data_IF_156598379609
#
_entry.id   IF_156598379609
#
_cell.length_a   1.000
_cell.length_b   1.000
_cell.length_c   1.000
_cell.angle_alpha   90.00
_cell.angle_beta   90.00
_cell.angle_gamma   90.00
#
_symmetry.space_group_name_H-M   'P 1'
#
loop_
_entity.id
_entity.type
_entity.pdbx_description
1 polymer ?
#
# COMPACT_ATOMS: atom_id res chain seq x y z
N UNK A 1 8.73 -48.37 34.69
CA UNK A 1 6.84 -47.42 34.21
C UNK A 1 8.20 -45.97 33.40
N UNK A 2 8.27 -46.32 32.15
CA UNK A 2 8.87 -45.83 31.33
C UNK A 2 7.89 -44.67 30.56
N UNK A 3 8.16 -43.68 30.35
CA UNK A 3 8.04 -42.51 29.83
C UNK A 3 7.38 -42.11 28.10
N UNK A 4 6.19 -42.09 28.44
CA UNK A 4 5.73 -42.59 26.83
C UNK A 4 6.03 -41.23 25.65
N UNK A 5 7.11 -41.24 24.84
CA UNK A 5 6.83 -40.91 23.70
C UNK A 5 5.71 -40.75 23.31
N UNK A 6 5.30 -39.67 23.20
CA UNK A 6 4.34 -38.92 21.73
C UNK A 6 4.69 -38.38 20.79
N UNK A 7 4.37 -38.91 19.55
CA UNK A 7 4.89 -39.01 18.08
C UNK A 7 3.76 -37.96 17.54
N UNK A 8 4.62 -37.43 16.29
CA UNK A 8 3.73 -36.59 16.06
C UNK A 8 3.11 -36.72 14.79
N UNK A 9 1.85 -37.35 14.96
CA UNK A 9 0.70 -37.53 13.82
C UNK A 9 -0.69 -36.61 14.01
N UNK A 10 -0.95 -35.64 13.80
CA UNK A 10 -2.12 -35.26 13.35
C UNK A 10 -2.88 -33.98 12.59
N UNK A 11 -1.67 -34.05 11.27
CA UNK A 11 -2.36 -33.07 9.96
C UNK A 11 -2.78 -34.06 9.30
N UNK A 12 -4.38 -33.90 9.60
CA UNK A 12 -5.08 -34.74 8.58
C UNK A 12 -5.21 -34.61 7.15
N UNK A 13 -5.07 -35.31 6.49
CA UNK A 13 -5.18 -34.95 4.84
C UNK A 13 -7.20 -34.79 4.59
N UNK A 14 -7.00 -34.40 3.41
CA UNK A 14 -8.32 -34.29 3.15
C UNK A 14 -8.66 -35.38 2.78
N UNK A 15 -8.94 -36.27 3.21
CA UNK A 15 -9.61 -37.51 2.17
C UNK A 15 -10.88 -37.90 2.39
N UNK A 16 -11.81 -37.35 1.36
CA UNK A 16 -13.25 -37.86 1.52
C UNK A 16 -14.26 -36.48 1.43
N UNK A 17 -14.15 -36.27 0.17
CA UNK A 17 -15.48 -34.84 -0.02
C UNK A 17 -15.84 -34.69 -1.64
N UNK A 18 -15.85 -36.20 -2.04
CA UNK A 18 -16.71 -36.17 -3.28
C UNK A 18 -17.42 -37.52 -3.91
N UNK A 19 -18.92 -36.89 -2.78
CA UNK A 19 -19.46 -37.63 -3.29
C UNK A 19 -20.35 -37.40 -4.69
N UNK A 20 -20.76 -39.07 -5.97
CA UNK A 20 -21.07 -38.68 -6.77
C UNK A 20 -22.62 -37.34 -7.18
N UNK A 21 -23.06 -37.06 -6.16
CA UNK A 21 -24.19 -35.96 -6.80
C UNK A 21 -23.39 -34.50 -5.18
N UNK A 22 -22.79 -33.83 -5.13
CA UNK A 22 -22.12 -32.95 -4.58
C UNK A 22 -21.43 -32.16 -5.21
N UNK A 23 -21.84 -31.44 -6.21
CA UNK A 23 -21.29 -30.12 -6.85
C UNK A 23 -20.45 -29.34 -5.90
N UNK A 24 -19.43 -29.05 -6.37
CA UNK A 24 -18.27 -28.10 -6.29
C UNK A 24 -18.72 -26.63 -5.52
N UNK A 25 -18.92 -26.62 -4.34
CA UNK A 25 -19.51 -25.29 -3.37
C UNK A 25 -18.09 -24.59 -2.84
N UNK A 26 -18.27 -23.23 -3.70
CA UNK A 26 -17.28 -22.23 -3.11
C UNK A 26 -17.37 -22.23 -1.59
N UNK A 27 -18.70 -21.84 -1.35
CA UNK A 27 -19.44 -21.66 0.24
C UNK A 27 -18.58 -22.60 0.77
N UNK A 28 -18.42 -23.74 0.57
CA UNK A 28 -18.11 -25.00 2.01
C UNK A 28 -16.46 -24.74 1.98
N UNK A 29 -15.49 -24.21 1.01
CA UNK A 29 -14.07 -23.90 1.19
C UNK A 29 -13.63 -22.19 1.90
N UNK A 30 -15.24 -21.38 2.32
CA UNK A 30 -14.58 -19.98 2.89
C UNK A 30 -13.67 -20.38 4.09
N UNK A 31 -13.75 -21.23 5.03
CA UNK A 31 -13.42 -21.35 6.22
C UNK A 31 -11.73 -22.05 5.80
N UNK A 32 -11.21 -22.14 4.85
CA UNK A 32 -10.17 -22.75 4.89
C UNK A 32 -8.69 -21.85 3.99
N UNK A 33 -9.70 -20.58 3.87
CA UNK A 33 -8.41 -19.64 3.34
C UNK A 33 -8.45 -19.24 1.90
N UNK A 34 -7.73 -18.32 1.60
CA UNK A 34 -7.31 -18.41 0.15
C UNK A 34 -6.95 -19.49 -0.56
N UNK A 35 -5.71 -19.44 0.16
CA UNK A 35 -5.05 -20.63 -1.05
C UNK A 35 -5.58 -22.24 -0.72
N UNK A 36 -6.48 -22.54 0.07
CA UNK A 36 -7.50 -23.86 0.10
C UNK A 36 -8.51 -23.92 -1.20
N UNK A 37 -8.88 -22.45 -1.87
CA UNK A 37 -10.02 -22.54 -2.37
C UNK A 37 -9.69 -22.41 -3.88
N UNK A 38 -8.58 -21.73 -4.07
CA UNK A 38 -7.71 -22.02 -5.45
C UNK A 38 -7.27 -22.98 -6.17
N UNK A 39 -6.71 -23.98 -4.79
CA UNK A 39 -6.00 -25.33 -5.03
C UNK A 39 -7.40 -26.00 -5.32
N UNK A 40 -8.31 -26.45 -4.32
CA UNK A 40 -9.80 -27.19 -4.17
C UNK A 40 -10.14 -26.95 -5.58
N UNK A 41 -10.47 -25.89 -6.09
CA UNK A 41 -10.88 -25.17 -7.53
C UNK A 41 -10.38 -25.91 -8.52
N UNK A 42 -8.68 -25.56 -8.70
CA UNK A 42 -7.80 -25.91 -9.49
C UNK A 42 -8.01 -27.75 -9.69
N UNK A 43 -8.14 -28.26 -8.90
CA UNK A 43 -8.07 -29.47 -8.55
C UNK A 43 -9.33 -30.46 -9.40
N UNK A 44 -10.63 -29.72 -8.54
CA UNK A 44 -11.71 -30.17 -8.84
C UNK A 44 -11.82 -29.82 -10.36
N UNK A 45 -11.63 -28.67 -11.69
CA UNK A 45 -11.89 -28.79 -12.74
C UNK A 45 -10.96 -29.22 -13.58
N UNK A 46 -9.38 -29.74 -13.05
CA UNK A 46 -8.52 -30.65 -13.80
C UNK A 46 -9.57 -32.08 -13.47
N UNK A 47 -9.52 -31.96 -12.74
CA UNK A 47 -10.65 -34.03 -12.14
C UNK A 47 -11.66 -33.97 -13.31
N UNK A 48 -12.49 -32.81 -13.41
CA UNK A 48 -13.48 -32.62 -13.98
C UNK A 48 -12.83 -32.73 -15.73
N UNK A 49 -12.26 -32.14 -16.01
CA UNK A 49 -11.76 -31.77 -17.64
C UNK A 49 -10.79 -33.39 -17.79
N UNK A 50 -10.77 -34.47 -17.29
CA UNK A 50 -10.15 -35.52 -17.55
C UNK A 50 -11.14 -36.75 -17.34
N UNK A 51 -12.38 -36.38 -17.32
CA UNK A 51 -13.86 -36.95 -17.55
C UNK A 51 -14.89 -36.38 -18.41
N UNK A 52 -14.90 -35.19 -18.17
CA UNK A 52 -15.84 -34.84 -19.41
C UNK A 52 -15.94 -34.56 -20.93
N UNK A 53 -16.94 -34.40 -21.26
CA UNK A 53 -16.74 -33.89 -22.24
C UNK A 53 -16.70 -32.55 -22.62
N UNK A 54 -16.13 -31.82 -23.65
CA UNK A 54 -15.73 -30.43 -23.98
C UNK A 54 -17.82 -29.40 -23.78
N UNK A 55 -18.12 -29.77 -24.17
CA UNK A 55 -19.78 -29.53 -23.63
C UNK A 55 -20.44 -29.59 -22.13
N UNK A 56 -19.87 -30.90 -21.65
CA UNK A 56 -20.55 -30.86 -20.07
C UNK A 56 -19.27 -30.07 -19.49
N UNK A 57 -18.38 -29.86 -19.63
CA UNK A 57 -17.41 -29.46 -18.73
C UNK A 57 -17.68 -27.58 -19.18
N UNK A 58 -17.97 -27.00 -20.31
CA UNK A 58 -18.00 -26.15 -20.20
C UNK A 58 -19.66 -25.35 -19.55
N UNK A 59 -20.63 -26.47 -18.97
CA UNK A 59 -22.06 -26.49 -18.42
C UNK A 59 -21.49 -26.20 -17.29
N UNK A 60 -20.26 -26.88 -16.52
CA UNK A 60 -19.95 -27.26 -15.20
C UNK A 60 -19.29 -25.49 -15.25
N UNK A 61 -18.52 -25.66 -16.25
CA UNK A 61 -17.93 -23.57 -15.64
C UNK A 61 -18.91 -22.58 -15.93
N UNK A 62 -20.27 -22.79 -16.36
CA UNK A 62 -21.46 -22.31 -16.12
C UNK A 62 -22.13 -21.73 -14.85
N UNK A 63 -21.83 -22.99 -14.31
CA UNK A 63 -22.94 -23.40 -13.10
C UNK A 63 -21.36 -22.40 -12.15
N UNK A 64 -20.70 -22.83 -12.22
CA UNK A 64 -19.44 -21.61 -11.56
C UNK A 64 -19.54 -20.27 -11.33
N UNK A 65 -19.67 -20.02 -12.98
CA UNK A 65 -19.85 -18.43 -12.81
C UNK A 65 -21.02 -18.16 -12.19
N UNK A 66 -22.47 -18.85 -12.30
CA UNK A 66 -23.55 -18.07 -11.54
C UNK A 66 -23.12 -18.34 -10.00
N UNK A 67 -22.62 -19.57 -9.75
CA UNK A 67 -22.17 -19.07 -8.05
C UNK A 67 -21.60 -18.08 -7.62
N UNK A 68 -20.23 -17.89 -8.16
CA UNK A 68 -19.65 -16.26 -8.32
C UNK A 68 -20.02 -15.38 -7.98
N UNK A 69 -21.08 -15.44 -9.35
CA UNK A 69 -21.42 -14.13 -9.11
C UNK A 69 -22.72 -13.74 -8.34
N UNK A 70 -24.04 -14.88 -8.02
CA UNK A 70 -24.18 -15.17 -6.50
C UNK A 70 -23.34 -14.33 -5.67
N UNK A 71 -22.29 -14.94 -5.09
CA UNK A 71 -21.61 -14.74 -3.93
C UNK A 71 -20.84 -12.92 -4.18
N UNK A 72 -20.96 -12.57 -5.25
CA UNK A 72 -20.22 -11.60 -5.85
C UNK A 72 -21.62 -10.06 -5.07
N UNK A 73 -22.53 -10.67 -5.49
CA UNK A 73 -24.29 -9.89 -5.23
C UNK A 73 -24.10 -9.72 -3.76
N UNK A 74 -23.82 -10.46 -3.03
CA UNK A 74 -23.79 -10.48 -1.05
C UNK A 74 -23.09 -8.85 -0.51
N UNK A 75 -23.50 -8.54 0.12
CA UNK A 75 -22.79 -7.12 1.12
C UNK A 75 -21.81 -7.36 1.77
N UNK A 76 -21.92 -8.91 2.38
CA UNK A 76 -20.38 -9.41 3.07
C UNK A 76 -19.26 -9.51 2.36
N UNK A 77 -18.33 -9.10 2.87
CA UNK A 77 -16.60 -9.31 2.61
C UNK A 77 -16.53 -10.73 2.91
N UNK A 78 -17.52 -11.73 3.73
CA UNK A 78 -16.82 -13.13 3.87
C UNK A 78 -17.36 -13.87 2.93
N UNK A 79 -18.19 -13.38 2.08
CA UNK A 79 -18.59 -14.62 0.85
C UNK A 79 -18.20 -13.51 -0.49
N UNK A 80 -17.67 -12.49 -0.69
CA UNK A 80 -17.36 -11.58 -1.68
C UNK A 80 -15.57 -11.92 -2.30
N UNK A 81 -14.99 -12.17 -0.97
CA UNK A 81 -13.64 -12.21 -1.04
C UNK A 81 -12.79 -13.54 -1.91
N UNK A 82 -13.73 -14.36 -1.06
CA UNK A 82 -13.95 -16.02 -1.98
C UNK A 82 -13.65 -16.10 -2.79
N UNK A 83 -15.03 -15.45 -3.87
CA UNK A 83 -15.65 -15.55 -4.83
C UNK A 83 -15.00 -14.79 -5.89
N UNK A 84 -13.95 -13.59 -5.80
CA UNK A 84 -12.78 -12.50 -6.16
C UNK A 84 -11.89 -14.14 -6.14
N UNK A 85 -10.73 -14.49 -5.13
CA UNK A 85 -10.05 -15.28 -4.95
C UNK A 85 -10.33 -16.76 -6.43
N UNK A 86 -11.87 -17.26 -6.23
CA UNK A 86 -12.04 -18.19 -6.95
C UNK A 86 -11.80 -17.99 -8.70
N UNK A 87 -12.14 -16.53 -8.98
CA UNK A 87 -12.25 -15.64 -9.76
C UNK A 87 -10.54 -15.75 -10.34
N UNK A 88 -9.68 -15.22 -9.66
CA UNK A 88 -8.42 -15.44 -9.59
C UNK A 88 -7.88 -16.87 -10.25
N UNK A 89 -8.24 -17.78 -9.40
CA UNK A 89 -7.96 -19.24 -9.66
C UNK A 89 -8.45 -20.05 -11.29
N UNK A 90 -9.24 -19.15 -11.52
CA UNK A 90 -10.14 -19.79 -12.89
C UNK A 90 -9.17 -19.06 -14.46
N UNK A 91 -8.28 -17.50 -14.02
CA UNK A 91 -7.85 -16.86 -14.42
C UNK A 91 -6.48 -18.08 -15.68
N UNK A 92 -5.89 -18.19 -14.55
CA UNK A 92 -4.71 -19.47 -15.01
C UNK A 92 -5.20 -20.71 -15.56
N UNK A 93 -6.71 -21.43 -15.47
CA UNK A 93 -7.02 -22.50 -15.99
C UNK A 93 -6.98 -22.36 -17.39
N UNK A 94 -6.23 -23.90 -18.43
CA UNK A 94 -6.30 -23.41 -19.65
C UNK A 94 -8.10 -23.44 -20.36
N UNK A 95 -8.85 -23.67 -19.15
CA UNK A 95 -9.94 -24.39 -19.54
C UNK A 95 -10.93 -23.08 -20.28
N UNK A 96 -11.58 -22.55 -21.16
CA UNK A 96 -12.97 -21.61 -21.71
C UNK A 96 -11.94 -20.35 -22.66
N UNK A 97 -11.29 -20.73 -23.41
CA UNK A 97 -10.60 -19.66 -24.43
C UNK A 97 -11.07 -18.41 -23.84
N UNK A 98 -11.40 -17.48 -24.86
CA UNK A 98 -11.86 -15.95 -24.80
C UNK A 98 -13.56 -15.78 -24.69
N UNK A 99 -13.98 -16.94 -24.42
CA UNK A 99 -15.44 -16.52 -23.70
C UNK A 99 -15.10 -16.36 -22.31
N UNK A 100 -14.55 -17.14 -21.64
CA UNK A 100 -14.35 -16.99 -20.47
C UNK A 100 -13.33 -15.67 -19.73
N UNK A 101 -12.56 -15.30 -20.75
CA UNK A 101 -11.94 -13.68 -20.27
C UNK A 101 -13.03 -12.88 -19.73
N UNK A 102 -13.71 -12.89 -21.06
CA UNK A 102 -15.25 -11.56 -21.26
C UNK A 102 -16.21 -11.98 -19.99
N UNK A 103 -16.73 -13.59 -19.63
CA UNK A 103 -17.44 -13.37 -18.48
C UNK A 103 -16.80 -12.76 -17.10
N UNK A 104 -15.94 -13.49 -16.81
CA UNK A 104 -15.05 -12.92 -15.85
C UNK A 104 -14.66 -11.07 -15.76
N UNK A 105 -14.45 -10.58 -16.83
CA UNK A 105 -14.44 -8.99 -16.96
C UNK A 105 -15.77 -8.60 -16.67
N UNK A 106 -16.87 -8.87 -17.21
CA UNK A 106 -17.92 -8.50 -16.87
C UNK A 106 -18.35 -9.04 -15.30
N UNK A 107 -18.22 -9.52 -14.74
CA UNK A 107 -18.34 -10.30 -12.87
C UNK A 107 -17.37 -9.24 -12.63
N UNK A 108 -16.27 -8.66 -13.10
CA UNK A 108 -15.18 -7.99 -11.96
C UNK A 108 -15.54 -6.47 -12.12
N UNK A 109 -16.22 -6.15 -13.62
CA UNK A 109 -17.35 -4.93 -13.76
C UNK A 109 -18.18 -4.69 -12.82
N UNK A 110 -19.23 -5.74 -12.99
CA UNK A 110 -20.44 -5.53 -11.46
C UNK A 110 -19.56 -5.47 -10.13
N UNK A 111 -18.73 -5.89 -9.47
CA UNK A 111 -18.26 -5.90 -8.57
C UNK A 111 -17.22 -4.28 -8.50
N UNK A 112 -17.10 -3.82 -9.57
CA UNK A 112 -17.06 -1.95 -9.03
C UNK A 112 -18.24 -1.35 -9.58
N UNK A 113 -19.00 -1.71 -10.25
CA UNK A 113 -19.74 -0.34 -10.36
C UNK A 113 -20.79 -0.65 -8.86
N UNK A 114 -21.02 -1.57 -8.31
CA UNK A 114 -21.75 -2.17 -7.23
C UNK A 114 -20.89 -1.98 -5.70
N UNK A 115 -19.80 -2.10 -5.52
CA UNK A 115 -19.35 -2.54 -4.14
C UNK A 115 -18.50 -1.00 -3.66
N UNK A 116 -18.51 -0.72 -2.09
CA UNK A 116 -18.19 0.42 -1.96
C UNK A 116 -16.86 0.09 -1.13
N UNK A 117 -16.74 -0.94 -0.49
CA UNK A 117 -15.81 -1.51 0.43
C UNK A 117 -14.58 -1.75 -0.17
N UNK A 118 -13.30 -0.96 0.29
CA UNK A 118 -11.90 -1.01 0.12
C UNK A 118 -11.67 -2.23 -0.09
N UNK A 119 -11.95 -3.06 1.28
CA UNK A 119 -11.40 -4.54 1.65
C UNK A 119 -11.70 -5.14 0.60
N UNK A 120 -13.06 -5.10 -0.58
CA UNK A 120 -13.14 -5.86 -1.34
C UNK A 120 -12.57 -5.64 -2.65
N UNK A 121 -12.53 -3.89 -3.06
CA UNK A 121 -12.04 -3.28 -4.48
C UNK A 121 -10.66 -3.66 -4.68
N UNK A 122 -9.55 -3.23 -3.25
CA UNK A 122 -8.39 -3.61 -3.87
C UNK A 122 -8.19 -5.06 -4.23
N UNK A 123 -8.71 -6.00 -3.91
CA UNK A 123 -8.73 -7.77 -4.28
C UNK A 123 -8.72 -7.76 -6.05
N UNK A 124 -10.34 -7.17 -6.26
CA UNK A 124 -10.87 -7.48 -6.87
C UNK A 124 -9.79 -6.33 -8.20
N UNK A 125 -9.41 -5.57 -7.98
CA UNK A 125 -8.54 -4.58 -8.88
C UNK A 125 -6.98 -5.56 -9.42
N UNK A 126 -6.49 -6.18 -8.24
CA UNK A 126 -5.36 -7.35 -8.02
C UNK A 126 -5.86 -8.31 -9.34
N UNK A 127 -6.78 -8.75 -9.02
CA UNK A 127 -7.43 -9.79 -9.95
C UNK A 127 -7.79 -9.50 -11.26
N UNK A 128 -8.14 -8.01 -11.50
CA UNK A 128 -8.31 -7.25 -12.81
C UNK A 128 -6.95 -7.21 -13.53
N UNK A 129 -5.72 -6.71 -13.09
CA UNK A 129 -4.67 -6.58 -13.41
C UNK A 129 -4.05 -8.21 -13.65
N UNK A 130 -4.01 -9.03 -13.20
CA UNK A 130 -3.81 -10.59 -13.76
C UNK A 130 -4.36 -10.94 -14.69
N UNK A 131 -6.22 -10.74 -14.93
CA UNK A 131 -6.79 -11.21 -15.99
C UNK A 131 -6.34 -10.52 -17.35
N UNK A 132 -5.73 -8.97 -17.24
CA UNK A 132 -5.57 -8.29 -18.16
C UNK A 132 -3.92 -8.70 -18.86
N UNK A 133 -3.32 -9.51 -18.24
CA UNK A 133 -1.81 -9.86 -18.29
C UNK A 133 -2.27 -10.93 -19.10
N UNK A 134 -2.82 -12.02 -18.40
CA UNK A 134 -3.18 -13.52 -18.81
C UNK A 134 -3.67 -13.67 -19.85
N UNK A 135 -4.59 -13.13 -20.46
CA UNK A 135 -5.27 -13.27 -21.91
C UNK A 135 -4.87 -12.43 -22.99
N UNK A 136 -3.98 -11.37 -23.58
CA UNK A 136 -3.09 -11.50 -24.21
C UNK A 136 -3.98 -10.36 -25.15
N UNK A 137 -3.88 -10.29 -26.34
CA UNK A 137 -4.33 -9.23 -27.10
C UNK A 137 -5.66 -9.26 -27.39
N UNK A 138 -6.49 -10.46 -27.01
CA UNK A 138 -8.30 -10.42 -27.25
C UNK A 138 -8.80 -10.25 -25.88
N UNK A 139 -8.22 -9.68 -24.61
CA UNK A 139 -8.26 -9.28 -23.07
C UNK A 139 -7.98 -8.13 -23.54
N UNK A 140 -7.20 -7.46 -24.24
CA UNK A 140 -7.01 -5.85 -24.89
C UNK A 140 -8.56 -5.31 -25.30
N UNK A 141 -8.98 -5.68 -26.49
CA UNK A 141 -10.31 -5.19 -26.50
C UNK A 141 -11.34 -5.17 -25.35
N UNK A 142 -11.98 -6.26 -24.84
CA UNK A 142 -12.81 -6.60 -24.21
C UNK A 142 -12.48 -5.15 -23.03
N UNK A 143 -11.20 -5.11 -22.35
CA UNK A 143 -11.07 -4.36 -21.03
C UNK A 143 -10.73 -3.22 -21.39
N UNK A 144 -10.04 -2.72 -22.75
CA UNK A 144 -10.12 -1.69 -23.15
C UNK A 144 -10.80 -0.49 -23.28
N UNK A 145 -11.92 -1.20 -24.05
CA UNK A 145 -12.74 -0.03 -24.48
C UNK A 145 -13.83 0.68 -23.45
N UNK A 146 -14.34 -0.84 -22.52
CA UNK A 146 -15.25 -0.34 -21.43
C UNK A 146 -14.68 -0.53 -20.10
N UNK A 147 -14.31 -0.90 -19.66
CA UNK A 147 -13.44 -0.85 -17.83
C UNK A 147 -12.55 0.78 -18.01
N UNK A 148 -11.19 0.93 -18.66
CA UNK A 148 -10.67 1.75 -18.75
C UNK A 148 -11.41 3.30 -18.94
N UNK A 149 -12.35 3.72 -19.80
CA UNK A 149 -13.27 4.44 -20.50
C UNK A 149 -13.66 5.19 -19.07
N UNK A 150 -14.69 3.85 -18.28
CA UNK A 150 -15.67 4.09 -17.47
C UNK A 150 -14.99 4.31 -16.32
N UNK A 151 -13.64 4.28 -15.88
CA UNK A 151 -12.70 4.28 -14.90
C UNK A 151 -12.15 5.70 -14.70
N UNK A 152 -11.94 5.82 -16.19
CA UNK A 152 -11.76 7.83 -16.48
C UNK A 152 -12.73 8.79 -16.07
N UNK A 153 -13.43 7.99 -16.56
CA UNK A 153 -14.97 9.11 -16.64
C UNK A 153 -15.34 9.48 -15.05
N UNK A 154 -15.25 8.17 -14.44
CA UNK A 154 -15.41 8.29 -13.09
C UNK A 154 -14.47 8.89 -12.23
N UNK A 155 -13.45 8.95 -12.80
CA UNK A 155 -12.55 9.97 -12.25
C UNK A 155 -12.63 11.34 -12.63
N UNK A 156 -13.11 11.36 -13.57
CA UNK A 156 -13.22 12.75 -14.33
C UNK A 156 -14.63 13.62 -13.68
N UNK A 157 -15.02 12.57 -13.50
CA UNK A 157 -17.11 13.07 -13.53
C UNK A 157 -17.30 13.65 -11.62
N UNK A 158 -18.44 12.83 -11.18
CA UNK A 158 -19.44 13.48 -10.18
C UNK A 158 -19.11 13.28 -8.47
N UNK A 159 -17.16 13.28 -8.54
CA UNK A 159 -17.30 13.71 -7.48
C UNK A 159 -17.49 12.44 -6.19
N UNK A 160 -17.69 11.04 -6.66
CA UNK A 160 -18.32 9.86 -5.98
C UNK A 160 -16.99 9.56 -5.16
N UNK A 161 -16.67 9.21 -4.17
CA UNK A 161 -15.64 9.06 -4.10
C UNK A 161 -15.40 7.36 -3.88
N UNK A 162 -16.29 6.49 -3.45
CA UNK A 162 -15.81 5.14 -4.01
C UNK A 162 -15.45 5.06 -5.68
N UNK A 163 -15.80 5.71 -6.29
CA UNK A 163 -15.97 5.57 -7.83
C UNK A 163 -14.52 5.99 -8.25
N UNK A 164 -14.18 7.00 -7.94
CA UNK A 164 -12.66 7.64 -7.48
C UNK A 164 -11.30 6.98 -7.09
N UNK A 165 -12.14 5.80 -6.13
CA UNK A 165 -11.14 5.08 -5.47
C UNK A 165 -11.04 4.09 -6.46
N UNK A 166 -11.83 3.38 -7.01
CA UNK A 166 -11.82 2.17 -7.93
C UNK A 166 -11.39 2.72 -9.11
N UNK A 167 -11.50 3.83 -9.87
CA UNK A 167 -11.03 4.13 -10.93
C UNK A 167 -9.80 4.73 -11.11
N UNK A 168 -8.92 4.79 -9.62
CA UNK A 168 -7.28 4.58 -9.47
C UNK A 168 -6.81 3.10 -9.73
N UNK A 169 -7.51 2.61 -8.84
CA UNK A 169 -6.97 0.72 -8.95
C UNK A 169 -6.78 0.77 -9.98
N UNK A 170 -8.25 0.38 -11.14
CA UNK A 170 -7.88 -0.03 -12.44
C UNK A 170 -7.39 0.89 -12.97
N UNK A 171 -7.29 1.98 -13.20
CA UNK A 171 -5.83 2.54 -14.26
C UNK A 171 -4.62 2.45 -13.77
N UNK A 172 -4.22 1.57 -12.23
CA UNK A 172 -3.05 1.64 -11.65
C UNK A 172 -3.20 0.18 -12.65
N UNK A 173 -3.91 -0.80 -12.21
CA UNK A 173 -3.71 -2.11 -12.99
C UNK A 173 -3.20 -2.43 -14.07
N UNK A 174 -4.31 -1.39 -15.36
CA UNK A 174 -4.25 -1.60 -16.26
C UNK A 174 -2.24 -1.07 -16.91
N UNK A 175 -2.23 0.22 -15.92
CA UNK A 175 -1.03 0.57 -16.53
C UNK A 175 0.30 -0.42 -16.32
N UNK A 176 0.24 -1.26 -15.11
CA UNK A 176 1.38 -2.41 -14.69
C UNK A 176 1.12 -3.38 -15.76
N UNK A 177 0.17 -4.17 -15.48
CA UNK A 177 -0.17 -5.42 -16.63
C UNK A 177 -0.50 -5.44 -18.11
N UNK A 178 -1.09 -4.19 -17.94
CA UNK A 178 -1.57 -4.23 -19.93
C UNK A 178 -1.35 -2.69 -20.42
N UNK A 179 0.47 -2.22 -20.60
CA UNK A 179 0.70 -1.07 -20.76
C UNK A 179 0.91 -0.77 -22.09
N UNK A 180 1.07 -1.79 -22.93
CA UNK A 180 0.74 -1.91 -24.41
C UNK A 180 -0.72 -1.34 -24.93
N UNK A 181 -1.95 -1.40 -24.46
CA UNK A 181 -2.57 -0.88 -24.37
C UNK A 181 -3.31 0.20 -23.57
N UNK A 182 -2.81 0.02 -22.58
CA UNK A 182 -2.81 1.57 -21.85
C UNK A 182 -2.55 2.73 -22.21
N UNK A 183 -1.18 2.84 -22.97
CA UNK A 183 -0.09 3.90 -23.53
C UNK A 183 -1.31 4.57 -24.63
N UNK A 184 -2.29 4.14 -25.18
CA UNK A 184 -3.44 5.07 -25.91
C UNK A 184 -4.23 6.01 -24.89
N UNK A 185 -3.76 6.02 -23.67
CA UNK A 185 -4.91 6.59 -22.75
C UNK A 185 -4.22 7.49 -21.95
N UNK A 186 -3.11 7.53 -21.76
CA UNK A 186 -1.93 8.57 -21.29
C UNK A 186 -2.26 9.88 -20.84
N UNK A 187 -2.44 10.67 -22.23
CA UNK A 187 -3.08 12.11 -21.81
C UNK A 187 -3.97 12.13 -21.11
N UNK A 188 -5.36 11.19 -21.80
CA UNK A 188 -6.86 11.41 -20.96
C UNK A 188 -6.09 10.87 -19.34
N UNK A 189 -5.64 9.90 -19.11
CA UNK A 189 -5.40 9.73 -17.44
C UNK A 189 -4.90 10.67 -16.82
N UNK A 190 -3.78 11.67 -17.67
CA UNK A 190 -3.22 12.54 -16.75
C UNK A 190 -3.59 13.30 -16.35
N UNK A 191 -4.88 13.99 -17.41
CA UNK A 191 -5.37 15.26 -16.95
C UNK A 191 -6.42 14.91 -15.58
N UNK A 192 -7.13 13.59 -15.83
CA UNK A 192 -7.60 12.85 -14.50
C UNK A 192 -6.94 12.97 -13.36
N UNK A 193 -5.65 12.28 -13.27
CA UNK A 193 -5.52 11.48 -12.24
C UNK A 193 -4.58 12.92 -11.36
N UNK A 194 -4.05 14.02 -11.81
CA UNK A 194 -3.77 14.93 -11.45
C UNK A 194 -4.68 15.63 -10.92
N UNK A 195 -6.20 15.62 -11.10
CA UNK A 195 -7.14 16.06 -9.85
C UNK A 195 -7.44 15.16 -8.37
N UNK A 196 -7.13 13.93 -8.89
CA UNK A 196 -7.19 12.79 -7.71
C UNK A 196 -5.80 13.06 -7.00
N UNK A 197 -4.75 13.59 -7.31
CA UNK A 197 -3.56 14.08 -6.55
C UNK A 197 -3.65 15.51 -5.91
N UNK A 198 -4.50 16.07 -6.28
CA UNK A 198 -5.21 17.29 -5.85
C UNK A 198 -6.07 17.32 -4.69
N UNK A 199 -6.90 16.01 -4.41
CA UNK A 199 -7.73 15.30 -3.42
C UNK A 199 -7.46 15.90 -2.49
N UNK A 200 -8.19 16.13 -1.17
CA UNK A 200 -8.14 16.02 -0.08
C UNK A 200 -8.05 14.75 1.03
N UNK A 201 -8.34 13.70 0.42
CA UNK A 201 -8.16 12.53 1.71
C UNK A 201 -7.00 11.66 0.63
N UNK A 202 -6.47 11.86 2.15
CA UNK A 202 -4.86 11.01 1.81
C UNK A 202 -5.14 9.85 0.91
N UNK A 203 -6.01 8.88 1.17
CA UNK A 203 -6.17 7.54 1.03
C UNK A 203 -6.40 7.63 -1.14
N UNK A 204 -6.85 8.63 -1.31
CA UNK A 204 -7.48 8.82 -2.69
C UNK A 204 -5.98 9.37 -3.37
N UNK A 205 -5.15 10.34 -2.68
CA UNK A 205 -4.05 11.10 -3.05
C UNK A 205 -3.20 9.62 -3.31
N UNK A 206 -2.58 9.28 -1.98
CA UNK A 206 -1.85 8.12 -1.90
C UNK A 206 -1.80 6.68 -3.17
N UNK A 207 -3.04 6.57 -3.20
CA UNK A 207 -3.44 5.29 -4.81
C UNK A 207 -2.81 6.32 -5.93
N UNK A 208 -3.41 7.63 -6.29
CA UNK A 208 -3.19 8.40 -7.31
C UNK A 208 -1.59 8.35 -7.49
N UNK A 209 -0.68 8.57 -6.42
CA UNK A 209 0.60 8.67 -6.36
C UNK A 209 1.31 7.06 -6.58
N UNK A 210 0.16 5.90 -6.66
CA UNK A 210 1.13 5.02 -7.26
C UNK A 210 0.51 4.68 -8.69
N UNK A 211 -0.81 5.28 -8.75
CA UNK A 211 -1.01 5.16 -10.59
C UNK A 211 0.08 5.53 -11.30
N UNK A 212 0.30 6.81 -10.77
CA UNK A 212 1.52 7.51 -11.61
C UNK A 212 2.67 6.87 -11.53
N UNK A 213 3.17 6.04 -10.39
CA UNK A 213 4.41 4.87 -10.35
C UNK A 213 4.32 3.98 -11.26
N UNK A 214 3.50 3.20 -11.41
CA UNK A 214 2.97 2.73 -11.91
C UNK A 214 3.24 2.71 -13.53
N UNK A 215 2.31 3.63 -14.03
CA UNK A 215 2.86 4.18 -15.48
C UNK A 215 3.98 4.81 -15.89
N UNK A 216 5.11 5.24 -15.12
CA UNK A 216 6.11 5.38 -15.27
C UNK A 216 7.08 4.58 -15.32
N UNK A 217 7.21 3.55 -14.47
CA UNK A 217 7.85 2.05 -14.33
C UNK A 217 7.70 1.35 -15.62
N UNK A 218 6.58 0.69 -16.12
CA UNK A 218 5.98 0.66 -17.13
C UNK A 218 6.24 1.33 -18.72
N UNK A 219 6.33 2.64 -18.26
CA UNK A 219 6.88 3.26 -19.88
C UNK A 219 8.50 3.30 -19.76
N UNK A 220 9.36 3.50 -18.43
CA UNK A 220 10.62 2.49 -18.90
C UNK A 220 10.96 1.25 -19.07
N UNK A 221 10.02 0.39 -18.60
CA UNK A 221 10.31 -1.17 -19.17
C UNK A 221 10.20 -0.82 -20.14
N UNK A 222 9.30 -0.71 -20.82
CA UNK A 222 8.54 -0.78 -23.02
C UNK A 222 9.82 0.24 -23.50
N UNK A 223 10.53 1.51 -22.74
CA UNK A 223 11.70 1.69 -23.53
C UNK A 223 12.50 1.05 -23.31
N UNK A 224 13.11 0.08 -22.41
CA UNK A 224 14.07 -0.56 -22.24
C UNK A 224 14.34 -2.15 -23.40
N UNK A 225 12.77 -2.64 -23.35
CA UNK A 225 12.87 -3.81 -24.43
C UNK A 225 13.12 -3.31 -25.54
N UNK A 226 12.66 -1.92 -26.18
CA UNK A 226 13.51 -1.43 -27.86
C UNK A 226 15.00 -1.72 -28.40
N UNK A 227 15.34 -2.42 -27.20
CA UNK A 227 16.85 -2.52 -26.85
C UNK A 227 17.90 -3.83 -28.37
N UNK A 228 16.45 -5.01 -28.94
CA UNK A 228 16.60 -6.06 -29.16
C UNK A 228 16.04 -5.75 -30.60
N UNK A 229 16.92 -5.54 -31.47
CA UNK A 229 16.53 -5.69 -33.03
C UNK A 229 16.42 -3.67 -33.64
N UNK A 230 17.14 -3.35 -34.48
CA UNK A 230 17.03 -2.02 -35.22
C UNK A 230 15.73 -2.13 -36.05
N UNK A 231 15.03 -1.84 -35.60
CA UNK A 231 14.12 -1.42 -36.43
C UNK A 231 13.75 0.20 -35.87
N UNK A 232 14.01 1.39 -35.81
CA UNK A 232 13.73 2.63 -35.64
C UNK A 232 12.09 2.80 -35.51
N UNK A 233 11.36 2.17 -34.66
CA UNK A 233 10.52 2.25 -33.77
C UNK A 233 10.80 3.77 -33.07
N UNK A 234 10.14 5.09 -33.61
CA UNK A 234 9.90 6.20 -32.12
C UNK A 234 9.66 5.48 -31.18
N UNK A 235 10.95 5.54 -30.31
CA UNK A 235 10.11 5.10 -28.90
C UNK A 235 9.46 5.83 -28.50
N UNK A 236 8.06 5.32 -27.39
CA UNK A 236 7.03 5.54 -27.33
C UNK A 236 7.22 6.00 -26.30
N UNK A 237 8.31 7.25 -26.33
CA UNK A 237 8.18 8.43 -25.27
C UNK A 237 7.02 9.57 -24.99
N UNK A 238 5.70 8.58 -24.43
CA UNK A 238 4.65 9.85 -24.72
C UNK A 238 4.01 10.37 -23.23
N UNK A 239 5.29 9.84 -22.12
CA UNK A 239 5.18 11.01 -20.97
C UNK A 239 5.74 12.15 -21.65
N UNK A 240 7.09 12.07 -22.02
CA UNK A 240 7.54 13.71 -22.47
C UNK A 240 7.13 14.46 -22.92
N UNK A 241 5.85 14.19 -23.98
CA UNK A 241 4.93 15.30 -23.95
C UNK A 241 4.19 16.38 -23.21
N UNK A 242 4.56 15.85 -21.78
CA UNK A 242 3.47 16.14 -20.79
C UNK A 242 4.72 17.74 -20.74
N UNK A 243 3.95 18.96 -19.65
CA UNK A 243 4.62 19.61 -19.18
C UNK A 243 5.17 19.51 -18.22
N UNK A 244 6.65 20.75 -18.18
CA UNK A 244 7.36 19.93 -17.09
C UNK A 244 7.52 20.06 -15.90
N UNK A 245 6.08 21.06 -15.24
CA UNK A 245 5.37 20.66 -14.21
C UNK A 245 4.60 19.68 -13.30
N UNK A 246 3.98 18.74 -14.35
CA UNK A 246 3.59 17.58 -14.71
C UNK A 246 4.34 16.44 -14.57
N UNK A 247 5.50 16.68 -15.23
CA UNK A 247 6.86 15.61 -14.99
C UNK A 247 7.81 16.12 -13.63
N UNK A 248 7.72 17.13 -13.22
CA UNK A 248 8.39 17.03 -11.78
C UNK A 248 7.28 16.79 -10.59
N UNK A 249 6.19 16.78 -10.83
CA UNK A 249 4.88 16.12 -10.06
C UNK A 249 5.34 14.67 -9.95
N UNK A 250 5.07 13.82 -11.62
CA UNK A 250 5.24 12.35 -11.84
C UNK A 250 6.54 11.95 -10.88
N UNK A 251 8.31 12.70 -10.86
CA UNK A 251 9.16 12.41 -10.57
C UNK A 251 8.89 12.69 -8.93
N UNK A 252 8.19 13.57 -8.36
CA UNK A 252 7.90 13.68 -6.39
C UNK A 252 6.93 13.02 -5.96
N UNK A 253 6.23 11.72 -6.75
CA UNK A 253 6.07 10.54 -6.81
C UNK A 253 6.47 9.57 -6.85
N UNK A 254 7.81 9.57 -7.09
CA UNK A 254 8.59 8.37 -7.52
C UNK A 254 9.63 7.95 -6.62
N UNK A 255 10.09 6.93 -6.20
CA UNK A 255 11.64 6.64 -5.27
C UNK A 255 12.22 7.25 -6.17
N UNK A 256 13.36 7.65 -5.63
CA UNK A 256 14.74 8.04 -6.04
C UNK A 256 15.06 6.86 -6.97
N UNK A 257 15.35 6.17 -6.79
CA UNK A 257 15.92 5.16 -7.87
C UNK A 257 15.07 4.85 -9.29
N UNK A 258 13.71 4.87 -9.33
CA UNK A 258 13.13 5.54 -10.01
C UNK A 258 12.72 6.47 -10.69
N UNK A 259 12.95 7.53 -10.01
CA UNK A 259 12.90 8.93 -10.69
C UNK A 259 14.69 9.21 -11.60
N UNK A 260 15.71 8.47 -10.88
CA UNK A 260 16.95 8.48 -11.96
C UNK A 260 16.43 7.68 -12.76
N UNK A 261 15.92 6.81 -13.11
CA UNK A 261 15.46 5.96 -14.16
C UNK A 261 14.63 6.56 -15.26
N UNK A 262 14.24 7.19 -14.86
CA UNK A 262 13.44 8.45 -15.79
C UNK A 262 14.06 9.23 -16.71
N UNK A 263 15.61 9.58 -16.42
CA UNK A 263 16.46 9.91 -17.39
C UNK A 263 16.71 9.18 -18.55
N UNK A 264 16.18 7.69 -18.33
CA UNK A 264 16.34 7.24 -19.88
C UNK A 264 15.08 7.18 -20.90
N UNK A 265 14.48 7.64 -20.45
CA UNK A 265 12.68 8.18 -20.93
C UNK A 265 13.81 9.64 -22.51
N UNK A 266 14.54 10.41 -21.98
CA UNK A 266 14.91 11.41 -22.52
C UNK A 266 15.85 12.40 -21.93
N UNK A 267 16.39 13.71 -22.48
CA UNK A 267 17.35 13.95 -21.92
C UNK A 267 16.43 15.13 -21.62
N UNK A 268 15.46 15.72 -21.79
CA UNK A 268 14.32 16.50 -20.74
C UNK A 268 14.40 15.82 -19.33
N UNK A 269 14.05 14.57 -18.79
CA UNK A 269 13.58 14.06 -17.48
C UNK A 269 14.98 13.90 -16.85
N UNK A 270 16.51 13.72 -17.54
CA UNK A 270 17.59 14.00 -16.57
C UNK A 270 17.78 15.17 -16.28
N UNK A 271 17.04 16.45 -16.57
CA UNK A 271 17.59 18.08 -16.28
C UNK A 271 16.44 18.22 -14.96
N UNK A 272 15.18 17.50 -15.61
CA UNK A 272 14.10 18.19 -14.58
C UNK A 272 14.24 16.81 -13.28
N UNK A 273 14.31 16.00 -13.53
CA UNK A 273 14.60 14.70 -12.08
C UNK A 273 15.71 15.79 -11.28
N UNK A 274 16.91 16.25 -11.38
CA UNK A 274 17.96 17.24 -10.56
C UNK A 274 17.49 18.25 -9.83
N UNK A 275 16.35 18.74 -10.28
CA UNK A 275 15.90 19.92 -9.55
C UNK A 275 14.61 19.77 -8.86
N UNK A 276 13.70 18.44 -9.65
CA UNK A 276 12.34 18.08 -9.17
C UNK A 276 12.16 17.47 -7.45
N UNK A 277 10.80 18.20 -6.87
CA UNK A 277 11.02 17.20 -5.57
C UNK A 277 11.15 15.74 -5.34
N UNK A 278 11.67 14.88 -4.73
CA UNK A 278 11.95 13.71 -4.50
C UNK A 278 12.13 12.84 -3.41
N UNK A 279 11.75 11.60 -3.55
CA UNK A 279 10.99 10.86 -2.24
C UNK A 279 12.76 9.77 -2.26
N UNK A 280 13.36 10.10 -1.06
CA UNK A 280 14.31 9.52 -1.02
C UNK A 280 14.39 8.47 0.03
N UNK A 281 14.47 7.04 -0.41
CA UNK A 281 14.25 5.74 0.00
C UNK A 281 15.50 4.91 0.47
N UNK A 282 16.08 4.40 1.18
CA UNK A 282 17.14 3.44 1.12
C UNK A 282 16.90 1.92 1.43
N UNK A 283 15.75 1.66 1.30
CA UNK A 283 14.74 0.18 1.76
C UNK A 283 15.75 -1.04 0.66
N UNK A 284 15.79 -0.26 -0.23
CA UNK A 284 16.57 -1.28 -1.43
C UNK A 284 17.64 -1.48 -1.37
N UNK A 285 18.72 -0.74 -0.65
CA UNK A 285 19.75 -1.09 -0.94
C UNK A 285 20.02 -1.54 0.66
N UNK A 286 21.07 -2.48 0.84
CA UNK A 286 21.55 -2.92 1.65
C UNK A 286 22.52 -2.00 2.80
N UNK A 287 21.52 -2.45 3.89
CA UNK A 287 21.95 -1.37 5.37
C UNK A 287 22.96 -2.14 5.63
N UNK A 288 24.12 -2.50 5.15
CA UNK A 288 25.34 -3.00 5.68
C UNK A 288 26.49 -2.42 4.70
N UNK A 289 26.34 -2.17 3.37
CA UNK A 289 27.25 -1.56 2.52
C UNK A 289 27.64 -0.22 2.83
N UNK A 290 29.00 0.61 2.98
CA UNK A 290 29.66 2.08 3.03
C UNK A 290 28.82 2.87 1.42
N UNK A 291 28.55 2.29 0.63
CA UNK A 291 28.38 3.01 -0.64
C UNK A 291 26.91 3.52 -0.40
N UNK A 292 25.96 3.00 0.31
CA UNK A 292 24.62 3.80 0.68
C UNK A 292 24.73 4.68 1.37
N UNK A 293 26.17 5.30 2.24
CA UNK A 293 26.39 6.06 2.72
C UNK A 293 26.71 7.58 1.94
N UNK A 294 27.66 7.05 1.60
CA UNK A 294 28.01 7.53 0.00
C UNK A 294 26.88 7.86 -0.57
N UNK A 295 26.59 7.23 -1.36
CA UNK A 295 24.90 7.65 -2.29
C UNK A 295 24.02 8.34 -1.57
N UNK A 296 23.77 8.14 -0.14
CA UNK A 296 23.07 9.26 0.76
C UNK A 296 23.56 10.56 0.33
N UNK A 297 24.70 10.69 1.19
CA UNK A 297 24.81 12.04 1.48
C UNK A 297 25.18 13.03 0.19
N UNK A 298 25.64 12.11 -0.95
CA UNK A 298 25.92 12.42 -2.15
C UNK A 298 24.36 12.98 -2.93
N UNK A 299 23.58 12.41 -2.81
CA UNK A 299 22.20 13.28 -3.15
C UNK A 299 21.81 14.18 -2.07
N UNK A 300 21.99 14.43 -0.74
CA UNK A 300 21.70 15.46 0.51
C UNK A 300 22.37 16.35 -0.38
N UNK A 301 23.70 16.66 -0.93
CA UNK A 301 24.78 17.70 -1.06
C UNK A 301 24.38 18.25 -2.74
N UNK A 302 23.91 17.15 -3.52
CA UNK A 302 24.31 17.37 -4.76
C UNK A 302 22.65 17.96 -5.43
N UNK A 303 22.01 17.32 -4.81
CA UNK A 303 20.14 17.38 -5.50
C UNK A 303 19.98 18.55 -5.50
N UNK A 304 19.43 19.37 -6.26
CA UNK A 304 19.16 21.29 -6.36
C UNK A 304 17.86 21.01 -5.80
N UNK A 305 17.21 19.71 -6.10
CA UNK A 305 15.53 20.01 -5.69
C UNK A 305 15.14 19.93 -4.12
N UNK A 306 13.89 19.94 -3.33
CA UNK A 306 13.60 19.42 -1.79
C UNK A 306 13.23 17.84 -1.97
N UNK A 307 14.40 17.59 -0.61
CA UNK A 307 13.55 16.33 -0.32
C UNK A 307 12.43 16.20 0.36
N UNK A 308 11.32 15.56 0.05
CA UNK A 308 9.98 15.72 0.70
C UNK A 308 9.45 14.22 1.22
N UNK A 309 9.91 13.03 1.43
CA UNK A 309 10.01 12.28 1.99
C UNK A 309 11.65 11.83 1.95
N UNK A 310 12.04 11.13 3.08
CA UNK A 310 12.94 10.73 3.95
C UNK A 310 12.70 9.46 4.15
N UNK A 311 13.14 8.07 3.69
CA UNK A 311 12.86 6.81 4.71
C UNK A 311 14.07 5.96 4.31
N UNK A 312 15.06 5.82 6.00
CA UNK A 312 15.99 6.19 6.08
C UNK A 312 15.80 4.41 6.92
N UNK A 313 16.50 3.50 6.11
CA UNK A 313 16.33 2.07 6.57
C UNK A 313 17.73 1.48 7.43
N UNK A 314 18.07 0.82 8.25
CA UNK A 314 19.17 0.04 9.03
C UNK A 314 20.82 0.65 8.68
N UNK A 315 20.94 1.67 8.93
CA UNK A 315 21.85 2.89 8.63
C UNK A 315 23.01 2.22 9.38
N UNK A 316 23.56 1.67 9.63
CA UNK A 316 25.30 1.54 10.27
C UNK A 316 25.91 2.83 10.13
N UNK A 317 27.05 3.50 10.86
CA UNK A 317 27.98 4.20 10.83
C UNK A 317 27.48 5.76 10.02
N UNK A 318 26.49 6.01 10.04
CA UNK A 318 26.00 7.40 9.44
C UNK A 318 26.12 8.66 10.16
N UNK A 319 26.38 9.56 9.50
CA UNK A 319 26.49 10.74 10.59
C UNK A 319 25.63 11.66 9.82
N UNK A 320 24.10 11.23 10.81
CA UNK A 320 22.59 11.53 10.79
C UNK A 320 22.75 12.78 11.01
N UNK A 321 23.73 13.85 11.84
CA UNK A 321 23.35 14.90 12.78
C UNK A 321 23.54 16.01 11.48
N UNK A 322 24.92 15.76 10.74
CA UNK A 322 25.06 16.07 9.40
C UNK A 322 24.14 15.80 8.26
N UNK A 323 23.73 14.71 7.87
CA UNK A 323 23.09 14.48 6.95
C UNK A 323 21.19 15.88 7.37
N UNK A 324 21.09 15.27 8.98
CA UNK A 324 19.57 16.27 8.64
C UNK A 324 19.94 17.60 8.64
N UNK A 325 21.16 17.92 9.29
CA UNK A 325 21.38 19.42 8.86
C UNK A 325 21.60 19.96 7.39
N UNK A 326 21.44 19.53 6.11
CA UNK A 326 21.14 19.65 4.68
C UNK A 326 19.85 20.20 4.47
N UNK A 327 20.08 21.67 3.59
CA UNK A 327 19.27 22.29 3.08
C UNK A 327 18.77 21.60 2.22
N UNK A 328 18.63 20.42 1.78
CA UNK A 328 17.84 20.03 0.78
C UNK A 328 16.70 19.24 1.73
N UNK A 329 16.41 19.37 3.09
CA UNK A 329 15.53 18.43 4.20
C UNK A 329 15.00 19.35 4.72
N UNK A 330 14.78 20.91 4.34
CA UNK A 330 14.52 21.80 4.36
C UNK A 330 12.47 22.15 4.73
N UNK A 331 12.23 21.04 3.46
CA UNK A 331 10.54 20.95 3.25
C UNK A 331 9.96 19.45 3.60
N UNK A 332 10.58 19.00 4.45
CA UNK A 332 10.69 17.55 4.51
C UNK A 332 9.25 17.23 5.44
N UNK A 333 8.48 16.22 4.45
CA UNK A 333 7.04 16.73 4.48
C UNK A 333 6.94 14.98 5.62
N UNK A 334 7.64 13.75 5.20
CA UNK A 334 7.31 12.75 5.24
C UNK A 334 9.02 11.78 6.13
N UNK A 335 9.19 11.68 7.31
CA UNK A 335 10.12 11.28 7.73
C UNK A 335 9.93 10.15 8.62
N UNK A 336 10.68 9.08 7.33
CA UNK A 336 10.93 7.80 8.46
C UNK A 336 12.15 6.54 8.88
N UNK A 337 12.85 6.68 9.87
CA UNK A 337 14.10 6.34 10.46
C UNK A 337 13.88 5.09 11.13
N UNK A 338 14.55 3.98 10.51
CA UNK A 338 15.02 2.28 11.41
C UNK A 338 16.21 2.39 11.57
N UNK A 339 16.99 2.40 12.84
CA UNK A 339 18.14 2.43 13.44
C UNK A 339 18.60 1.10 13.80
N UNK A 340 19.64 0.76 13.46
CA UNK A 340 19.98 -0.85 13.16
C UNK A 340 20.58 -0.55 14.29
N UNK A 341 20.85 -0.18 14.90
CA UNK A 341 21.71 -0.04 16.48
C UNK A 341 20.39 0.23 17.51
N UNK A 342 20.32 -0.58 18.23
CA UNK A 342 19.00 0.65 19.47
C UNK A 342 19.77 1.48 20.59
N UNK A 343 20.94 1.41 20.22
CA UNK A 343 21.91 2.93 21.49
C UNK A 343 22.38 4.07 20.66
N UNK A 344 22.13 4.30 19.42
CA UNK A 344 22.27 5.25 18.75
C UNK A 344 20.89 6.45 18.83
N UNK A 345 21.52 7.51 19.64
CA UNK A 345 20.75 8.85 19.86
C UNK A 345 20.36 9.24 18.56
N UNK A 346 18.92 9.62 18.78
CA UNK A 346 18.16 10.34 17.69
C UNK A 346 18.68 12.22 17.67
N UNK A 347 19.61 12.48 16.98
CA UNK A 347 20.46 14.06 16.80
C UNK A 347 18.90 14.76 16.91
N UNK A 348 19.22 15.72 18.04
CA UNK A 348 18.74 17.22 17.89
C UNK A 348 17.66 17.71 17.18
N UNK A 349 19.09 17.97 15.72
CA UNK A 349 18.44 18.30 15.01
C UNK A 349 17.93 17.39 13.48
N UNK A 350 17.12 16.75 14.13
CA UNK A 350 15.54 15.98 13.75
C UNK A 350 15.06 17.05 14.05
N UNK A 351 14.62 18.01 14.98
CA UNK A 351 13.73 19.16 15.22
C UNK A 351 13.25 20.27 14.60
N UNK A 352 14.38 20.48 13.43
CA UNK A 352 14.62 21.17 12.45
C UNK A 352 13.06 20.86 11.33
N UNK A 353 12.78 19.48 11.36
CA UNK A 353 11.69 18.75 10.61
C UNK A 353 10.07 19.56 11.00
N UNK A 354 10.65 20.10 12.33
CA UNK A 354 9.04 19.93 13.20
C UNK A 354 7.96 21.41 12.13
N UNK A 355 8.41 22.02 11.06
CA UNK A 355 7.52 23.11 10.68
C UNK A 355 6.69 22.46 9.38
N UNK A 356 7.31 21.53 9.17
CA UNK A 356 6.58 20.85 7.69
C UNK A 356 6.22 19.84 7.68
N UNK A 357 6.59 18.73 8.49
CA UNK A 357 6.45 17.46 9.26
C UNK A 357 5.06 17.18 9.02
N UNK A 358 4.51 16.15 8.38
CA UNK A 358 3.10 15.43 8.16
C UNK A 358 3.66 14.13 9.00
N UNK A 359 4.06 13.38 8.55
CA UNK A 359 3.95 11.68 8.86
C UNK A 359 5.57 12.02 9.82
N UNK A 360 5.50 11.22 10.93
CA UNK A 360 6.93 10.63 11.71
C UNK A 360 6.64 8.93 11.61
N UNK A 361 7.64 8.60 11.83
CA UNK A 361 8.07 7.12 11.81
C UNK A 361 9.48 6.83 12.35
N UNK A 362 9.52 6.51 13.72
CA UNK A 362 10.80 6.55 14.45
C UNK A 362 11.13 5.02 14.98
N UNK A 363 11.91 4.34 14.71
CA UNK A 363 12.12 3.06 15.27
C UNK A 363 13.10 2.59 15.08
N UNK A 364 13.54 2.04 16.50
CA UNK A 364 14.81 1.27 16.62
C UNK A 364 16.02 2.13 17.37
N UNK A 365 15.46 3.56 17.78
CA UNK A 365 16.61 4.60 18.26
C UNK A 365 16.19 4.61 19.74
N UNK A 366 17.13 5.13 20.92
CA UNK A 366 16.87 6.43 21.70
C UNK A 366 16.21 7.77 21.25
N UNK A 367 15.63 8.28 22.39
CA UNK A 367 15.54 9.48 22.80
C UNK A 367 16.11 10.34 23.41
N UNK A 368 16.56 11.28 22.78
CA UNK A 368 17.45 12.39 23.77
C UNK A 368 17.64 12.25 25.64
N UNK A 369 19.27 11.88 25.82
CA UNK A 369 19.44 11.46 26.73
C UNK A 369 20.19 12.86 27.94
N UNK A 370 19.35 14.04 26.99
CA UNK A 370 19.47 15.31 28.15
C UNK A 370 18.79 15.27 29.27
N UNK A 371 19.12 15.68 30.59
CA UNK A 371 18.27 16.10 31.48
C UNK A 371 17.01 17.29 31.27
N UNK A 372 17.59 18.35 30.05
CA UNK A 372 16.33 19.67 29.61
C UNK A 372 15.58 18.86 28.40
N UNK A 373 14.26 18.48 28.86
CA UNK A 373 13.12 18.33 27.82
C UNK A 373 12.84 18.93 26.65
N UNK A 374 13.63 18.61 25.00
CA UNK A 374 13.15 19.91 24.28
C UNK A 374 12.12 20.29 24.30
N UNK A 375 11.42 21.97 23.77
CA UNK A 375 10.21 22.11 23.38
C UNK A 375 9.89 21.27 21.99
N UNK A 376 8.57 20.61 21.93
CA UNK A 376 8.10 20.04 20.58
C UNK A 376 7.32 21.28 20.05
N UNK A 377 7.78 21.37 19.09
CA UNK A 377 6.31 22.28 18.30
C UNK A 377 6.23 21.58 16.92
N UNK A 378 5.08 20.41 16.07
CA UNK A 378 5.01 19.75 15.29
C UNK A 378 3.69 20.17 15.02
N UNK A 379 3.03 21.56 14.22
CA UNK A 379 2.40 22.21 14.09
C UNK A 379 1.35 21.63 12.85
N UNK A 380 1.95 20.30 11.68
CA UNK A 380 1.70 20.21 10.98
C UNK A 380 1.41 18.13 11.09
N UNK A 381 1.73 17.91 12.07
CA UNK A 381 2.02 16.20 12.27
C UNK A 381 0.68 15.66 12.46
N UNK A 382 0.25 14.87 11.44
CA UNK A 382 -0.96 13.81 11.09
C UNK A 382 -0.90 12.83 11.89
N UNK A 383 0.52 12.18 12.04
CA UNK A 383 0.59 10.91 11.89
C UNK A 383 2.10 10.22 12.46
N UNK A 384 2.00 9.78 14.18
CA UNK A 384 3.31 9.60 14.59
C UNK A 384 3.23 8.33 15.02
N UNK A 385 4.52 7.62 14.40
CA UNK A 385 4.63 5.83 14.32
C UNK A 385 6.21 5.86 15.62
N UNK A 386 5.96 5.04 16.90
CA UNK A 386 7.03 5.24 17.44
C UNK A 386 7.13 3.83 17.97
N UNK A 387 8.43 2.98 16.80
CA UNK A 387 8.34 1.45 17.36
C UNK A 387 9.74 1.00 18.16
N UNK A 388 9.69 0.12 18.85
CA UNK A 388 11.24 -0.55 19.95
C UNK A 388 12.31 0.63 19.83
N UNK A 389 11.62 1.71 20.93
CA UNK A 389 12.06 2.83 20.91
C UNK A 389 12.27 2.61 22.92
N UNK A 390 13.19 3.94 23.37
CA UNK A 390 13.55 3.84 24.72
C UNK A 390 12.90 5.15 24.59
N UNK A 391 11.93 5.77 25.79
CA UNK A 391 11.20 6.84 25.77
C UNK A 391 10.96 7.32 26.78
N UNK A 392 11.50 8.23 27.83
CA UNK A 392 11.23 8.79 28.83
C UNK A 392 9.56 9.06 29.01
N UNK A 393 8.73 8.96 30.18
CA UNK A 393 7.44 9.31 29.98
C UNK A 393 7.53 10.78 30.02
N UNK A 394 8.01 11.80 30.36
CA UNK A 394 7.60 13.09 30.05
C UNK A 394 7.96 13.80 28.89
N UNK A 395 9.17 13.17 28.40
CA UNK A 395 9.61 13.53 27.12
C UNK A 395 8.36 12.97 26.05
N UNK A 396 7.68 11.78 26.33
CA UNK A 396 6.53 11.46 25.23
C UNK A 396 5.77 12.19 25.62
N UNK A 397 5.04 12.75 26.55
CA UNK A 397 4.07 13.56 27.19
C UNK A 397 4.63 15.06 25.98
N UNK A 398 5.47 15.73 26.25
CA UNK A 398 6.11 16.73 25.64
C UNK A 398 5.62 16.36 23.85
N UNK A 399 5.74 15.20 23.35
CA UNK A 399 6.27 15.13 22.23
C UNK A 399 4.86 15.52 21.78
N UNK A 400 3.78 14.43 22.68
CA UNK A 400 2.52 14.63 22.23
C UNK A 400 1.98 15.66 22.47
N UNK A 401 2.14 16.52 23.32
CA UNK A 401 1.56 17.94 23.62
C UNK A 401 1.74 18.70 22.79
N UNK A 402 2.75 18.97 22.06
CA UNK A 402 3.29 19.53 20.56
C UNK A 402 3.16 19.20 19.72
N UNK A 403 1.94 18.34 19.08
CA UNK A 403 1.50 17.77 18.19
C UNK A 403 0.00 18.30 18.55
N UNK A 404 -0.27 19.60 17.71
CA UNK A 404 -1.98 19.98 18.08
C UNK A 404 -2.52 19.39 16.97
N UNK A 405 -2.42 19.10 15.71
CA UNK A 405 -3.56 18.15 14.94
C UNK A 405 -3.35 16.92 14.40
N UNK A 406 -2.66 16.27 15.53
CA UNK A 406 -2.40 14.74 15.18
C UNK A 406 -3.98 13.98 15.60
N UNK A 407 -3.83 12.72 14.43
CA UNK A 407 -4.80 12.36 13.81
C UNK A 407 -4.95 10.86 14.27
N UNK A 408 -3.60 9.90 13.78
CA UNK A 408 -3.30 9.01 14.09
C UNK A 408 -1.56 8.67 14.66
N UNK A 409 -1.64 8.44 16.45
CA UNK A 409 -0.83 7.33 16.93
C UNK A 409 -0.32 5.61 16.73
N UNK A 410 0.96 5.54 16.90
CA UNK A 410 1.07 4.16 17.04
C UNK A 410 2.22 4.30 18.17
N UNK A 411 2.25 3.68 19.44
CA UNK A 411 3.05 3.07 19.93
C UNK A 411 3.25 1.56 19.51
N UNK A 412 4.86 0.93 19.21
CA UNK A 412 5.06 -0.27 19.04
C UNK A 412 5.93 -0.93 20.14
N UNK A 413 5.98 -1.58 20.84
CA UNK A 413 6.97 -2.03 21.69
C UNK A 413 7.77 -0.95 22.39
N UNK A 414 7.25 0.05 22.88
CA UNK A 414 7.85 1.43 23.37
C UNK A 414 8.32 0.91 24.77
N UNK A 415 9.11 1.44 25.49
CA UNK A 415 9.69 1.19 26.76
C UNK A 415 9.68 3.05 27.37
N UNK A 416 10.37 2.86 28.60
CA UNK A 416 10.73 4.18 29.59
C UNK A 416 9.30 4.77 29.67
N UNK A 417 7.95 4.42 30.22
CA UNK A 417 6.91 5.13 30.48
C UNK A 417 6.04 3.94 31.07
N UNK A 418 5.67 4.65 32.27
CA UNK A 418 4.30 3.63 32.78
C UNK A 418 2.92 4.11 32.57
N UNK A 419 2.38 5.12 32.80
CA UNK A 419 1.53 5.98 32.38
C UNK A 419 1.47 6.80 30.89
N UNK A 420 0.88 6.49 30.20
CA UNK A 420 0.23 7.46 29.03
C UNK A 420 -0.93 7.92 28.97
N UNK A 421 -0.49 9.04 28.98
CA UNK A 421 -1.56 10.12 28.69
C UNK A 421 -1.56 11.12 27.67
N UNK A 422 -3.15 10.95 26.90
CA UNK A 422 -3.37 11.39 25.35
C UNK A 422 -3.99 12.22 25.55
N UNK A 423 -3.68 13.45 25.65
CA UNK A 423 -5.41 14.42 25.21
C UNK A 423 -4.59 15.36 24.23
N UNK A 424 -5.30 14.98 23.25
CA UNK A 424 -5.73 15.24 21.66
C UNK A 424 -7.64 15.34 21.19
N UNK A 425 -7.60 16.56 20.77
CA UNK A 425 -9.10 17.27 19.93
C UNK A 425 -9.00 16.21 18.68
N UNK A 426 -8.34 16.03 17.79
CA UNK A 426 -7.76 15.96 16.64
C UNK A 426 -7.49 14.08 16.45
N UNK A 427 -7.56 13.40 17.61
CA UNK A 427 -6.64 12.23 17.28
C UNK A 427 -8.17 11.48 16.67
N UNK A 428 -7.72 10.60 15.62
CA UNK A 428 -8.90 9.26 15.41
C UNK A 428 -8.28 7.73 15.75
N UNK A 429 -7.58 7.58 15.37
CA UNK A 429 -6.79 6.30 15.73
C UNK A 429 -5.80 6.03 16.29
N UNK A 430 -5.66 4.97 17.52
CA UNK A 430 -4.68 4.66 18.17
C UNK A 430 -4.30 3.51 18.24
N UNK A 431 -3.26 3.35 18.61
CA UNK A 431 -2.32 1.57 18.73
C UNK A 431 -1.20 1.32 19.19
N UNK A 432 -1.61 0.66 20.45
CA UNK A 432 -0.65 0.42 21.47
C UNK A 432 -0.52 -0.92 21.37
N UNK A 433 1.28 -1.73 21.28
CA UNK A 433 1.76 -2.83 21.54
C UNK A 433 2.52 -2.53 22.30
N UNK A 434 2.53 -3.57 23.66
CA UNK A 434 3.27 -3.02 25.04
C UNK A 434 3.63 -5.01 24.74
N UNK A 435 4.71 -5.35 24.05
CA UNK A 435 5.43 -6.63 24.28
C UNK A 435 6.52 -6.66 25.57
N UNK A 436 6.55 -5.84 26.38
CA UNK A 436 7.56 -5.49 27.29
C UNK A 436 6.62 -5.50 29.50
N UNK A 437 5.44 -5.36 28.65
CA UNK A 437 4.66 -5.40 29.99
C UNK A 437 5.09 -4.20 30.91
N UNK A 438 5.53 -3.21 30.31
CA UNK A 438 6.25 -1.87 30.72
C UNK A 438 4.96 -1.01 31.43
N UNK A 439 3.81 -1.32 30.46
CA UNK A 439 2.46 -0.11 29.89
C UNK A 439 1.77 -0.28 31.38
N UNK A 440 1.50 0.28 32.18
CA UNK A 440 0.77 0.11 33.45
C UNK A 440 -1.03 0.21 33.16
N UNK A 441 -0.62 1.91 32.98
CA UNK A 441 -2.10 2.86 32.66
C UNK A 441 -1.96 3.53 31.25
N UNK A 442 -3.11 3.55 30.54
CA UNK A 442 -3.70 4.59 29.34
C UNK A 442 -4.81 5.35 29.59
N UNK A 443 -4.46 6.58 29.77
CA UNK A 443 -5.75 7.28 29.59
C UNK A 443 -5.39 8.03 28.18
N UNK A 444 -6.85 8.31 27.90
CA UNK A 444 -7.05 8.99 26.41
C UNK A 444 -8.44 9.78 26.93
N UNK A 445 -7.53 11.44 27.23
CA UNK A 445 -7.91 12.11 27.54
C UNK A 445 -8.84 12.88 25.76
N UNK A 446 -9.90 12.75 25.10
CA UNK A 446 -10.72 13.55 24.01
C UNK A 446 -11.82 13.93 24.88
N UNK A 447 -11.72 15.91 23.96
CA UNK A 447 -12.65 16.40 24.44
C UNK A 447 -14.12 16.09 23.42
N UNK A 448 -13.67 15.20 22.59
CA UNK A 448 -15.15 14.72 21.94
C UNK A 448 -15.01 13.19 21.48
N UNK A 449 -15.13 12.46 22.46
CA UNK A 449 -14.97 11.11 22.65
C UNK A 449 -15.67 9.92 21.54
N UNK A 450 -16.52 10.50 20.30
CA UNK A 450 -17.47 10.08 19.25
C UNK A 450 -16.33 10.05 17.87
N UNK A 451 -15.00 11.14 18.10
CA UNK A 451 -14.50 10.71 16.46
C UNK A 451 -13.19 9.97 16.83
N UNK A 452 -13.02 9.14 17.77
CA UNK A 452 -11.86 7.98 17.90
C UNK A 452 -12.51 7.32 17.03
N UNK A 453 -12.53 6.67 15.73
CA UNK A 453 -12.82 5.35 15.00
C UNK A 453 -12.02 3.81 15.56
N UNK A 454 -10.78 4.12 15.43
CA UNK A 454 -9.93 2.74 15.79
C UNK A 454 -9.19 2.91 16.99
N UNK A 455 -9.66 2.07 17.82
CA UNK A 455 -8.64 1.72 19.10
C UNK A 455 -8.18 0.12 18.96
N UNK A 456 -6.43 -0.12 18.76
CA UNK A 456 -5.92 -1.49 18.87
C UNK A 456 -5.40 -1.31 19.80
N UNK A 457 -5.33 -2.76 20.88
CA UNK A 457 -4.57 -3.06 21.66
C UNK A 457 -3.73 -4.39 21.80
N UNK A 458 -2.69 -4.46 21.63
CA UNK A 458 -2.05 -5.79 21.10
C UNK A 458 -1.15 -6.06 22.62
N UNK A 459 -1.64 -6.57 23.75
CA UNK A 459 -0.46 -6.93 25.06
C UNK A 459 -0.58 -8.26 25.26
N UNK A 460 0.18 -8.79 25.86
CA UNK A 460 -0.09 -9.82 26.75
C UNK A 460 -0.70 -10.35 28.03
N UNK A 461 -0.75 -8.73 28.77
CA UNK A 461 -1.27 -8.76 29.77
C UNK A 461 -2.02 -6.99 29.50
N UNK A 462 -2.96 -7.37 29.72
CA UNK A 462 -4.40 -5.58 29.23
C UNK A 462 -3.88 -5.07 30.53
N UNK A 463 -3.91 -3.59 30.02
CA UNK A 463 -3.76 -2.69 31.30
C UNK A 463 -5.14 -1.76 31.58
N UNK A 464 -5.12 -1.85 32.23
CA UNK A 464 -6.80 -1.06 32.79
C UNK A 464 -6.96 -0.20 31.87
N UNK A 465 -7.56 -0.13 30.63
CA UNK A 465 -8.09 1.30 30.39
C UNK A 465 -9.09 1.90 30.76
N UNK A 466 -9.30 3.57 31.49
CA UNK A 466 -10.08 4.06 31.90
C UNK A 466 -10.67 4.87 31.19
N UNK A 467 -11.52 5.08 30.54
CA UNK A 467 -11.98 6.13 29.75
C UNK A 467 -12.96 7.31 30.38
N UNK A 468 -12.52 8.25 30.98
CA UNK A 468 -13.25 9.21 32.28
C UNK A 468 -13.78 10.15 30.86
N UNK A 469 -14.77 9.99 30.77
CA UNK A 469 -16.01 11.07 30.39
C UNK A 469 -16.08 12.04 31.73
N UNK A 470 -15.93 12.86 31.30
CA UNK A 470 -16.14 14.40 32.58
C UNK A 470 -17.56 14.31 32.59
N UNK A 471 -17.46 14.82 34.04
CA UNK A 471 -19.67 15.08 34.81
C UNK A 471 -19.39 16.21 33.45
N UNK A 472 -20.49 16.33 33.15
CA UNK A 472 -21.49 17.63 33.29
C UNK A 472 -21.85 18.41 34.39
N UNK A 473 -21.59 19.39 34.73
CA UNK A 473 -22.31 20.31 35.25
C UNK A 473 -23.52 19.42 36.84
#
# INVERSE_FOLDING_TARGET
>A
MEPSRLSPEAAGKPQGLIAKDRWFSIAAYISYGEGGIAAALRKHVEEEARHLSSEDLLRVMDQLYEQISSLLQSNDATESLPALHAIDALIDLPVGGASKVSKLANLLKNVFEVKRDPEILVPASTVLGHLANAGGALTAHEVERQIITTALGWLGGDGVEYRRFAAILILKEMAENAFTVFKNYIPEFVDVILIALSDPKLVIHERAAEAVRALACSNMEAAADCGVKKVKRKGIDLISDLPDETLCTIISFLRTDDAVRTSALSRRWRHLWRSAPINLDTAHIPGFCPEQIEVVTQILSEHQGPICRLHLNSLYFADLDGWFRSPALANLQEFDIYVAKFDDVLPLSVLRFAPTLRVARIAHCSFFEDEEVPVFNFPRLKTLVLGFLSVYEGTLHSILSGCPVLEGLLLDSCDGFRRLVINSPTLRSVGVCDDTGSLSEIVIESPLPGKIRQIRFISQNQPTAQSTSLPGN
#
